data_IF_624969105531
#
_entry.id   IF_624969105531
#
_cell.length_a   1.000
_cell.length_b   1.000
_cell.length_c   1.000
_cell.angle_alpha   90.00
_cell.angle_beta   90.00
_cell.angle_gamma   90.00
#
_symmetry.space_group_name_H-M   'P 1'
#
loop_
_entity.id
_entity.type
_entity.pdbx_description
1 polymer ?
#
# COMPACT_ATOMS: atom_id res chain seq x y z
N UNK A 1 3.33 2.66 9.14
CA UNK A 1 4.67 2.16 8.52
C UNK A 1 4.04 1.35 6.89
N UNK A 2 4.49 1.67 5.92
CA UNK A 2 3.90 1.73 4.49
C UNK A 2 4.80 0.49 3.63
N UNK A 3 3.88 -0.49 3.32
CA UNK A 3 4.74 -1.33 2.50
C UNK A 3 4.16 -1.94 1.35
N UNK A 4 4.35 -2.68 -0.22
CA UNK A 4 4.19 -3.33 -0.91
C UNK A 4 4.50 -4.45 -1.26
N UNK A 5 3.38 -5.34 -1.05
CA UNK A 5 3.58 -6.74 -1.65
C UNK A 5 2.48 -7.18 -3.10
N UNK A 6 2.50 -8.40 -3.09
CA UNK A 6 1.74 -9.02 -4.56
C UNK A 6 0.46 -8.61 -4.76
N UNK A 7 -0.32 -8.33 -3.66
CA UNK A 7 -1.62 -8.00 -3.34
C UNK A 7 -1.74 -6.80 -2.73
N UNK A 8 -0.82 -5.70 -2.84
CA UNK A 8 -1.32 -4.52 -2.83
C UNK A 8 -0.31 -3.42 -2.22
N UNK A 9 -1.12 -2.19 -1.31
CA UNK A 9 -0.34 -1.43 -0.30
C UNK A 9 -1.15 -1.86 1.10
N UNK A 10 0.08 -1.93 1.90
CA UNK A 10 -0.35 -2.50 3.26
C UNK A 10 0.44 -1.48 4.02
N UNK A 11 -0.24 -0.81 5.46
CA UNK A 11 -0.47 0.22 6.26
C UNK A 11 -0.66 -0.69 7.58
N UNK A 12 0.64 -0.64 8.56
CA UNK A 12 1.02 -0.91 9.82
C UNK A 12 0.96 0.19 10.71
N UNK A 13 0.20 0.65 11.45
CA UNK A 13 -0.19 1.35 12.50
C UNK A 13 0.12 1.07 13.92
N UNK A 14 1.53 1.73 14.75
CA UNK A 14 1.82 1.76 15.65
C UNK A 14 2.11 3.21 16.38
N UNK A 15 1.64 2.59 17.80
CA UNK A 15 2.06 4.00 18.92
C UNK A 15 3.54 3.71 19.37
N UNK A 16 4.05 4.50 19.50
CA UNK A 16 4.98 4.58 20.68
C UNK A 16 5.27 5.43 21.78
N UNK A 17 5.81 5.13 22.98
CA UNK A 17 5.25 5.59 23.97
C UNK A 17 6.76 5.37 24.75
N UNK A 18 7.75 6.03 24.46
CA UNK A 18 9.08 5.53 24.90
C UNK A 18 9.67 4.66 24.71
N UNK A 19 10.21 3.49 25.50
CA UNK A 19 10.73 2.35 24.91
C UNK A 19 9.39 1.13 24.19
N UNK A 20 7.92 1.31 24.57
CA UNK A 20 7.55 0.29 24.51
C UNK A 20 6.20 0.62 23.00
N UNK A 21 6.12 -0.47 22.53
CA UNK A 21 5.58 -0.08 21.20
C UNK A 21 4.06 -0.73 20.90
N UNK A 22 3.13 0.07 20.77
CA UNK A 22 1.69 -0.66 20.61
C UNK A 22 0.90 -0.64 19.22
N UNK A 23 0.76 -1.83 18.76
CA UNK A 23 0.49 -1.99 17.48
C UNK A 23 -1.57 -1.44 17.50
N UNK A 24 -1.39 -0.57 16.75
CA UNK A 24 -3.20 0.04 16.86
C UNK A 24 -4.01 -1.00 15.85
N UNK A 25 -3.39 -1.85 14.90
CA UNK A 25 -4.41 -2.34 14.03
C UNK A 25 -3.80 -4.02 14.30
N UNK A 26 -4.96 -4.82 14.08
CA UNK A 26 -5.76 -4.36 13.75
C UNK A 26 -7.41 -4.52 14.83
N UNK A 27 -6.66 -4.16 16.19
CA UNK A 27 -8.02 -4.17 17.20
C UNK A 27 -8.24 -2.95 17.54
N UNK A 28 -7.74 -1.87 16.93
CA UNK A 28 -7.78 -0.36 17.28
C UNK A 28 -7.13 0.42 18.54
N UNK A 29 -7.83 1.38 18.77
CA UNK A 29 -7.50 1.64 20.31
C UNK A 29 -8.74 0.70 20.89
N UNK A 30 -8.58 -0.23 21.39
CA UNK A 30 -9.57 -1.09 21.94
C UNK A 30 -10.03 -0.33 23.53
N UNK A 31 -11.31 -0.28 23.68
CA UNK A 31 -12.03 0.17 24.68
C UNK A 31 -11.43 -0.61 25.79
N UNK A 32 -9.99 -0.98 26.02
CA UNK A 32 -9.84 -1.85 27.24
C UNK A 32 -10.62 -1.72 28.66
N UNK A 33 -10.34 -2.42 29.45
CA UNK A 33 -10.78 -1.98 31.18
C UNK A 33 -9.97 -0.97 31.56
N UNK A 34 -10.86 -0.58 32.59
CA UNK A 34 -9.56 0.54 33.03
C UNK A 34 -8.23 0.08 33.65
N UNK A 35 -7.73 -0.84 33.75
CA UNK A 35 -6.29 -1.21 33.90
C UNK A 35 -5.73 -0.95 32.77
N UNK A 36 -6.10 -0.60 31.23
CA UNK A 36 -4.91 -1.07 29.94
C UNK A 36 -5.01 0.24 29.34
N UNK A 37 -5.12 1.80 30.30
CA UNK A 37 -5.17 2.90 29.74
C UNK A 37 -3.70 3.40 29.72
N UNK A 38 -3.15 2.38 31.03
CA UNK A 38 -1.82 2.52 31.25
C UNK A 38 -0.56 1.70 30.63
N UNK A 39 0.78 2.11 29.85
CA UNK A 39 1.40 1.55 30.04
C UNK A 39 2.85 1.25 30.63
N UNK A 40 3.28 -0.34 30.66
CA UNK A 40 4.57 -0.33 31.33
C UNK A 40 5.73 0.21 30.89
N UNK A 41 6.50 0.71 31.29
CA UNK A 41 7.66 0.75 30.38
C UNK A 41 8.72 0.52 31.80
N UNK A 42 9.88 0.36 31.15
CA UNK A 42 10.95 0.16 32.35
C UNK A 42 11.33 0.66 33.04
N UNK A 43 10.98 1.67 33.24
CA UNK A 43 11.03 3.44 34.47
C UNK A 43 9.94 3.59 34.90
N UNK A 44 8.72 2.96 34.55
CA UNK A 44 7.59 3.53 35.05
C UNK A 44 6.38 3.25 34.32
N UNK A 45 5.46 3.89 34.77
CA UNK A 45 4.25 3.58 33.55
C UNK A 45 3.28 4.89 33.06
N UNK A 46 2.90 5.16 31.48
CA UNK A 46 2.51 5.78 31.23
C UNK A 46 0.90 5.78 30.80
N UNK A 47 0.66 6.75 30.65
CA UNK A 47 -0.81 7.04 29.97
C UNK A 47 -0.87 6.83 28.63
N UNK A 48 -1.58 6.06 28.33
CA UNK A 48 -1.72 6.15 26.42
C UNK A 48 -2.92 7.31 25.97
N UNK A 49 -2.25 7.76 25.17
CA UNK A 49 -2.87 9.20 23.96
C UNK A 49 -4.30 8.69 22.96
N UNK A 50 -5.34 8.13 23.54
CA UNK A 50 -6.32 7.19 22.90
C UNK A 50 -6.67 8.42 22.00
N UNK A 51 -7.24 10.21 22.05
CA UNK A 51 -6.86 10.81 21.04
C UNK A 51 -6.09 10.95 19.86
N UNK A 52 -4.55 10.86 19.83
CA UNK A 52 -4.44 11.06 19.03
C UNK A 52 -4.21 9.53 18.34
N UNK A 53 -4.34 8.77 19.03
CA UNK A 53 -4.45 6.75 17.89
C UNK A 53 -5.59 6.92 17.65
N UNK A 54 -6.98 7.26 18.29
CA UNK A 54 -7.84 7.13 17.49
C UNK A 54 -8.06 7.89 16.05
N UNK A 55 -7.77 10.02 16.57
CA UNK A 55 -7.27 9.91 14.61
C UNK A 55 -6.28 9.92 13.90
N UNK A 56 -5.21 9.07 14.15
CA UNK A 56 -4.45 8.19 13.56
C UNK A 56 -4.89 7.15 12.47
N UNK A 57 -5.77 6.19 13.21
CA UNK A 57 -6.61 5.26 12.80
C UNK A 57 -7.79 5.94 11.60
N UNK A 58 -7.96 7.04 12.13
CA UNK A 58 -9.68 8.02 11.48
C UNK A 58 -8.70 8.09 10.06
N UNK A 59 -7.68 8.69 9.71
CA UNK A 59 -7.28 8.95 9.02
C UNK A 59 -6.80 7.68 8.15
N UNK A 60 -6.21 6.73 8.86
CA UNK A 60 -6.03 5.46 7.92
C UNK A 60 -6.93 5.17 7.25
N UNK A 61 -7.96 4.65 7.97
CA UNK A 61 -9.64 4.26 7.51
C UNK A 61 -9.75 5.22 6.38
N UNK A 62 -9.70 6.60 6.22
CA UNK A 62 -10.16 7.30 5.07
C UNK A 62 -9.40 6.72 3.95
N UNK A 63 -8.23 6.06 3.65
CA UNK A 63 -7.37 5.40 2.34
C UNK A 63 -7.28 4.36 2.29
N UNK A 64 -7.44 3.43 3.57
CA UNK A 64 -7.23 2.31 3.18
C UNK A 64 -8.46 1.62 3.93
N UNK A 65 -8.38 0.22 3.12
CA UNK A 65 -9.72 -0.92 3.98
C UNK A 65 -8.95 -1.53 5.04
N UNK A 66 -9.72 -1.64 6.48
CA UNK A 66 -9.37 -2.15 7.37
C UNK A 66 -8.78 -2.98 7.62
N UNK A 67 -8.53 -4.16 8.29
CA UNK A 67 -8.58 -5.76 8.37
C UNK A 67 -9.86 -5.94 9.27
N UNK A 68 -10.83 -7.17 8.80
CA UNK A 68 -11.63 -7.46 8.92
C UNK A 68 -11.51 -8.19 10.51
N UNK A 69 -12.40 -7.76 11.66
CA UNK A 69 -11.61 -8.29 12.96
C UNK A 69 -12.80 -9.86 12.76
N UNK A 70 -14.18 -9.49 12.34
CA UNK A 70 -14.80 -11.06 11.93
C UNK A 70 -14.26 -12.27 11.52
N UNK A 71 -13.56 -11.78 10.30
CA UNK A 71 -12.53 -12.90 9.67
C UNK A 71 -11.56 -13.82 10.68
N UNK A 72 -11.07 -12.83 11.24
CA UNK A 72 -9.86 -12.92 12.56
C UNK A 72 -10.45 -14.18 13.12
N UNK A 73 -11.54 -13.67 14.14
CA UNK A 73 -12.22 -14.53 14.90
C UNK A 73 -12.72 -16.31 14.08
N UNK A 74 -13.22 -16.29 12.83
CA UNK A 74 -13.85 -17.36 12.47
C UNK A 74 -12.21 -18.16 12.01
N UNK A 75 -11.14 -17.61 12.35
CA UNK A 75 -10.00 -18.44 11.32
C UNK A 75 -9.29 -19.28 12.46
N UNK A 76 -9.22 -18.23 13.73
CA UNK A 76 -9.33 -18.65 14.74
C UNK A 76 -9.86 -19.83 15.70
N UNK A 77 -11.61 -19.51 15.22
CA UNK A 77 -12.22 -20.44 16.27
C UNK A 77 -12.08 -21.91 15.55
N UNK A 78 -12.03 -22.03 14.06
CA UNK A 78 -11.39 -23.14 13.47
C UNK A 78 -10.43 -23.99 13.50
N UNK A 79 -9.34 -22.96 14.41
CA UNK A 79 -8.13 -23.59 14.94
C UNK A 79 -8.19 -25.14 16.13
N UNK A 80 -9.34 -24.17 16.82
CA UNK A 80 -9.46 -25.00 18.22
C UNK A 80 -10.60 -26.39 18.15
N UNK A 81 -11.50 -26.54 17.08
CA UNK A 81 -12.44 -27.37 17.40
C UNK A 81 -11.80 -28.56 16.84
N UNK A 82 -11.69 -29.96 17.78
CA UNK A 82 -10.98 -31.36 18.03
C UNK A 82 -9.59 -31.32 16.96
N UNK A 83 -8.62 -31.65 17.99
CA UNK A 83 -7.14 -32.14 17.21
C UNK A 83 -6.90 -33.31 16.10
N UNK A 84 -8.18 -33.72 15.49
CA UNK A 84 -7.94 -33.77 13.84
C UNK A 84 -8.00 -33.02 13.34
N UNK A 85 -7.04 -33.16 12.30
CA UNK A 85 -6.10 -32.60 10.57
C UNK A 85 -6.98 -33.31 10.09
N UNK A 86 -7.92 -32.87 9.56
CA UNK A 86 -8.73 -34.15 8.16
C UNK A 86 -7.48 -33.57 7.28
N UNK A 87 -6.94 -34.34 6.21
CA UNK A 87 -6.54 -34.27 4.76
C UNK A 87 -6.62 -33.13 3.97
N UNK A 88 -8.06 -32.74 4.01
CA UNK A 88 -9.03 -31.78 2.78
C UNK A 88 -8.55 -30.25 3.60
N UNK A 89 -7.93 -29.99 4.85
CA UNK A 89 -7.93 -28.68 4.99
C UNK A 89 -6.00 -28.53 4.61
N UNK A 90 -5.48 -29.04 3.92
CA UNK A 90 -4.31 -28.64 3.36
C UNK A 90 -4.48 -28.32 1.92
N UNK A 91 -5.59 -28.13 1.78
CA UNK A 91 -5.69 -27.02 0.21
C UNK A 91 -6.59 -25.94 0.79
N UNK A 92 -7.06 -25.64 1.90
CA UNK A 92 -7.27 -24.26 1.85
C UNK A 92 -5.85 -23.35 1.78
N UNK A 93 -6.25 -22.56 0.77
CA UNK A 93 -5.56 -21.44 0.28
C UNK A 93 -5.30 -20.73 1.27
N UNK A 94 -4.09 -20.70 2.23
CA UNK A 94 -3.52 -19.56 3.50
C UNK A 94 -4.57 -17.73 3.35
N UNK A 95 -5.88 -17.72 3.34
CA UNK A 95 -6.04 -16.72 2.85
C UNK A 95 -5.68 -15.53 4.24
N UNK A 96 -4.15 -15.20 3.76
CA UNK A 96 -3.19 -14.39 4.51
C UNK A 96 -4.46 -13.13 5.35
N UNK A 97 -4.85 -13.14 6.49
CA UNK A 97 -5.53 -12.29 6.97
C UNK A 97 -4.85 -11.40 7.48
N UNK A 98 -4.36 -10.17 7.02
CA UNK A 98 -3.36 -9.36 6.99
C UNK A 98 -4.18 -9.09 8.56
N UNK A 99 -2.82 -8.18 9.36
CA UNK A 99 -3.50 -7.52 10.28
C UNK A 99 -2.82 -5.98 10.15
N UNK A 100 -2.90 -6.20 8.89
CA UNK A 100 -2.78 -4.29 8.18
C UNK A 100 -3.91 -3.76 7.51
N UNK A 101 -3.84 -2.60 7.32
CA UNK A 101 -4.92 -1.85 6.63
C UNK A 101 -4.23 -1.57 4.99
N UNK A 102 -5.39 -2.07 3.99
CA UNK A 102 -4.82 -2.58 3.00
C UNK A 102 -5.53 -1.47 1.86
N UNK A 103 -4.68 -1.60 0.52
CA UNK A 103 -5.19 -0.83 -0.72
C UNK A 103 -4.92 -1.92 -1.91
N UNK A 104 -5.63 -2.82 -2.58
CA UNK A 104 -6.14 -3.50 -3.24
C UNK A 104 -4.41 -2.66 -4.78
N UNK A 105 -4.44 -3.95 -5.31
CA UNK A 105 -3.22 -3.85 -6.12
C UNK A 105 -3.29 -2.85 -7.56
N UNK A 106 -4.80 -3.28 -7.94
CA UNK A 106 -5.46 -3.17 -8.64
C UNK A 106 -6.10 -1.77 -8.74
N UNK A 107 -6.97 -1.56 -7.50
CA UNK A 107 -7.11 0.28 -7.20
C UNK A 107 -6.57 0.91 -7.16
N UNK A 108 -5.72 1.75 -8.60
CA UNK A 108 -4.88 2.64 -9.15
C UNK A 108 -5.47 3.99 -8.36
N UNK A 109 -6.40 4.11 -8.45
CA UNK A 109 -7.58 5.35 -7.97
C UNK A 109 -7.54 5.82 -6.59
N UNK A 110 -7.46 4.74 -5.80
CA UNK A 110 -7.06 4.77 -4.08
C UNK A 110 -5.72 5.10 -3.86
N UNK A 111 -4.66 4.19 -4.79
CA UNK A 111 -3.42 4.57 -4.64
C UNK A 111 -2.74 5.79 -5.31
N UNK A 112 -3.20 6.18 -5.95
CA UNK A 112 -3.10 7.46 -6.22
C UNK A 112 -3.14 8.48 -5.19
N UNK A 113 -4.47 8.58 -4.88
CA UNK A 113 -5.37 9.40 -3.81
C UNK A 113 -4.28 9.06 -2.54
N UNK A 114 -3.84 7.66 -2.24
CA UNK A 114 -2.67 7.75 -1.40
C UNK A 114 -2.00 8.66 -1.26
N UNK A 115 -0.94 9.01 -2.22
CA UNK A 115 0.14 9.48 -2.60
C UNK A 115 -0.09 11.27 -2.74
N UNK A 116 -1.32 11.71 -3.04
CA UNK A 116 -1.45 13.29 -3.93
C UNK A 116 -2.27 13.78 -2.00
N UNK A 117 -2.81 13.13 -1.33
CA UNK A 117 -3.66 13.38 -0.25
C UNK A 117 -3.17 12.56 1.53
N UNK A 118 -3.20 11.12 0.90
CA UNK A 118 -3.03 10.44 2.11
C UNK A 118 -1.60 10.56 2.44
N UNK A 119 -0.63 10.51 2.13
CA UNK A 119 0.69 10.77 2.41
C UNK A 119 0.77 12.41 3.26
N UNK A 120 0.43 12.96 3.03
CA UNK A 120 0.32 14.07 3.74
C UNK A 120 -0.28 14.07 4.79
N UNK A 121 -1.51 13.94 5.06
CA UNK A 121 -2.88 13.77 5.98
C UNK A 121 -1.49 12.35 7.03
N UNK A 122 -1.12 11.39 6.90
CA UNK A 122 -0.78 10.56 7.55
C UNK A 122 0.50 11.47 7.92
N UNK A 123 1.31 12.14 7.54
CA UNK A 123 2.40 12.50 7.87
C UNK A 123 1.98 13.77 9.31
N UNK A 124 1.06 14.31 9.15
CA UNK A 124 -0.03 15.36 10.30
C UNK A 124 -0.20 14.45 11.55
N UNK A 125 -0.41 13.09 11.28
CA UNK A 125 -0.75 12.60 12.37
C UNK A 125 0.52 11.34 13.15
N UNK A 126 1.67 11.71 12.13
CA UNK A 126 2.25 10.74 13.13
C UNK A 126 3.79 10.38 11.94
N UNK A 127 4.59 9.47 12.54
CA UNK A 127 5.59 10.00 11.48
C UNK A 127 5.76 8.75 10.39
N UNK A 128 5.68 8.73 9.59
CA UNK A 128 5.47 7.60 7.94
C UNK A 128 6.79 7.14 7.38
N UNK A 129 7.11 5.83 7.78
CA UNK A 129 8.13 4.66 7.01
C UNK A 129 7.32 4.31 6.32
N UNK A 130 8.60 3.94 5.20
CA UNK A 130 7.85 3.40 3.84
C UNK A 130 9.05 2.11 3.35
N UNK A 131 8.68 1.79 3.00
CA UNK A 131 9.47 0.20 2.54
C UNK A 131 10.47 1.15 0.83
N UNK A 132 11.43 0.56 0.46
CA UNK A 132 12.19 0.57 -1.00
C UNK A 132 10.87 0.15 -1.64
N UNK A 133 9.99 -1.27 -1.49
CA UNK A 133 9.09 -1.33 -2.50
C UNK A 133 7.49 -0.43 -2.26
N UNK A 134 7.45 -0.08 -1.73
CA UNK A 134 6.78 0.87 -1.63
C UNK A 134 7.11 2.06 -2.47
N UNK A 135 8.17 2.61 -2.30
CA UNK A 135 8.43 3.70 -2.67
C UNK A 135 8.65 3.90 -4.40
N UNK A 136 8.73 2.21 -4.85
CA UNK A 136 9.33 2.67 -6.43
C UNK A 136 8.00 1.91 -6.94
N UNK A 137 6.57 2.43 -5.96
CA UNK A 137 5.19 2.50 -6.51
C UNK A 137 5.07 3.25 -7.47
N UNK A 138 5.26 4.50 -7.56
CA UNK A 138 5.55 5.18 -8.47
C UNK A 138 6.81 5.73 -9.38
N UNK A 139 6.94 6.08 -10.07
CA UNK A 139 8.29 6.07 -11.18
C UNK A 139 8.44 7.42 -10.41
N UNK A 140 10.31 7.51 -9.95
CA UNK A 140 10.68 8.80 -9.95
C UNK A 140 10.66 10.10 -10.54
N UNK A 141 11.01 9.62 -11.59
CA UNK A 141 10.63 10.51 -12.86
C UNK A 141 9.65 10.36 -13.72
N UNK A 142 8.94 11.38 -14.20
CA UNK A 142 7.93 11.30 -15.98
C UNK A 142 8.85 10.64 -16.74
N UNK A 143 8.48 9.83 -17.65
CA UNK A 143 8.47 8.81 -18.68
C UNK A 143 9.18 10.27 -19.79
N UNK A 144 10.52 10.14 -20.48
CA UNK A 144 11.03 10.85 -21.56
C UNK A 144 10.44 9.49 -22.88
N UNK A 145 9.42 10.15 -23.78
CA UNK A 145 9.28 9.09 -24.83
C UNK A 145 9.88 10.07 -26.15
N UNK A 146 11.35 8.68 -26.73
CA UNK A 146 12.02 9.30 -28.22
C UNK A 146 11.08 8.99 -28.92
N UNK A 147 11.78 8.99 -30.08
CA UNK A 147 11.37 8.76 -32.01
C UNK A 147 12.64 8.19 -32.00
N UNK A 148 12.39 6.44 -32.16
CA UNK A 148 13.67 6.41 -32.66
C UNK A 148 13.72 5.86 -34.24
N UNK A 149 14.78 6.28 -34.99
CA UNK A 149 14.22 5.94 -36.38
C UNK A 149 15.33 4.78 -36.63
N UNK A 150 14.81 3.47 -37.66
CA UNK A 150 16.04 2.78 -38.12
C UNK A 150 15.83 2.72 -40.06
N UNK A 151 16.92 2.44 -40.26
CA UNK A 151 16.49 2.16 -41.91
C UNK A 151 16.70 0.86 -41.80
N UNK A 152 15.49 0.11 -42.66
CA UNK A 152 15.86 -1.34 -42.93
C UNK A 152 15.88 -1.78 -44.46
N UNK A 153 16.72 -1.59 -45.22
CA UNK A 153 16.81 -1.38 -46.40
C UNK A 153 16.07 -0.28 -46.99
N UNK A 154 14.94 -0.29 -48.36
CA UNK A 154 14.48 0.90 -48.29
C UNK A 154 13.10 1.41 -47.28
N UNK A 155 12.52 0.84 -46.20
CA UNK A 155 11.77 1.58 -45.56
C UNK A 155 12.71 2.10 -44.31
N UNK A 156 11.92 2.95 -44.04
CA UNK A 156 11.80 3.38 -41.89
C UNK A 156 11.04 3.11 -41.05
N UNK A 157 11.65 2.34 -40.48
CA UNK A 157 11.00 1.91 -39.22
C UNK A 157 11.30 3.04 -38.17
N UNK A 158 9.84 3.44 -37.87
CA UNK A 158 9.77 4.67 -36.54
C UNK A 158 9.42 3.33 -35.36
N UNK A 159 10.27 3.97 -34.20
CA UNK A 159 9.85 3.28 -33.11
C UNK A 159 9.80 3.91 -31.89
N UNK A 160 8.56 4.27 -31.00
CA UNK A 160 8.84 5.23 -29.65
C UNK A 160 9.79 4.26 -29.05
N UNK A 161 10.45 4.75 -28.35
CA UNK A 161 11.21 4.43 -27.99
C UNK A 161 11.45 5.07 -26.23
N UNK A 162 11.11 4.68 -25.38
CA UNK A 162 11.25 5.29 -23.63
C UNK A 162 12.27 4.33 -22.44
N UNK A 163 13.24 5.30 -21.88
CA UNK A 163 14.17 5.13 -21.58
C UNK A 163 13.72 4.49 -20.12
N UNK A 164 12.49 4.54 -19.44
CA UNK A 164 11.92 3.50 -18.30
C UNK A 164 10.85 2.87 -18.34
N UNK A 165 10.53 2.71 -19.57
CA UNK A 165 8.77 1.92 -19.91
C UNK A 165 9.14 1.04 -20.68
N UNK A 166 8.85 -0.47 -21.01
CA UNK A 166 8.98 -1.59 -21.36
C UNK A 166 8.20 -1.23 -22.71
N UNK A 167 9.34 -1.87 -23.90
CA UNK A 167 8.83 -1.40 -25.53
C UNK A 167 7.30 -1.76 -25.94
N UNK A 168 7.16 -2.55 -24.98
CA UNK A 168 5.68 -3.32 -25.18
C UNK A 168 4.55 -3.02 -24.41
N UNK A 169 5.19 -1.78 -23.55
CA UNK A 169 3.80 -1.08 -22.66
C UNK A 169 4.00 0.13 -23.13
N UNK A 170 5.11 0.73 -24.21
CA UNK A 170 4.93 2.30 -24.59
C UNK A 170 3.51 2.66 -25.36
N UNK A 171 2.99 1.53 -25.99
CA UNK A 171 1.85 1.53 -27.03
C UNK A 171 0.67 2.45 -25.73
N UNK A 172 0.58 1.90 -24.86
CA UNK A 172 -0.45 1.72 -23.54
C UNK A 172 -0.47 3.55 -23.37
N UNK A 173 1.04 3.14 -22.64
CA UNK A 173 1.37 4.51 -22.16
C UNK A 173 0.79 5.76 -23.11
N UNK A 174 1.36 5.75 -24.25
CA UNK A 174 0.65 6.91 -24.88
C UNK A 174 -0.37 7.10 -25.47
N UNK A 175 -1.34 6.25 -24.89
CA UNK A 175 -2.97 6.15 -25.53
C UNK A 175 -3.52 6.67 -23.99
N UNK A 176 -3.06 6.48 -22.99
CA UNK A 176 -3.15 6.73 -21.56
C UNK A 176 -3.10 8.12 -21.69
N UNK A 177 -1.98 8.91 -21.89
CA UNK A 177 -1.65 10.41 -22.29
C UNK A 177 -2.35 11.12 -22.78
N UNK A 178 -3.00 10.48 -24.32
CA UNK A 178 -4.19 10.97 -25.46
C UNK A 178 -5.01 10.89 -24.67
N UNK A 179 -5.73 10.18 -23.79
CA UNK A 179 -7.05 10.15 -22.82
C UNK A 179 -6.68 11.03 -21.38
N UNK A 180 -5.81 12.04 -21.55
CA UNK A 180 -4.87 13.32 -20.13
C UNK A 180 -5.53 12.61 -19.04
N UNK A 181 -4.94 11.02 -18.84
CA UNK A 181 -5.12 10.47 -17.83
C UNK A 181 -3.62 10.97 -16.77
N UNK A 182 -3.70 11.38 -15.59
CA UNK A 182 -2.38 11.70 -14.83
C UNK A 182 -1.17 10.64 -14.80
N UNK A 183 -1.59 9.53 -14.58
CA UNK A 183 -1.31 8.56 -14.16
C UNK A 183 -1.67 7.16 -15.46
N UNK A 184 -0.69 6.13 -15.47
CA UNK A 184 -0.42 4.99 -16.11
C UNK A 184 0.08 4.23 -15.23
N UNK A 185 -0.36 2.78 -15.42
CA UNK A 185 -0.11 1.68 -14.55
C UNK A 185 0.68 0.66 -15.51
N UNK A 186 2.24 0.57 -15.32
CA UNK A 186 2.49 -0.80 -15.69
C UNK A 186 2.26 -2.23 -15.45
N UNK A 187 2.59 -2.89 -16.25
CA UNK A 187 2.26 -4.62 -16.08
C UNK A 187 2.97 -5.04 -14.84
N UNK A 188 3.75 -4.13 -14.18
CA UNK A 188 4.56 -4.61 -13.40
C UNK A 188 4.20 -4.19 -11.85
N UNK A 189 3.02 -3.26 -11.69
CA UNK A 189 2.13 -2.66 -10.80
C UNK A 189 2.42 -1.37 -10.64
N UNK A 190 3.86 -0.47 -10.99
CA UNK A 190 4.53 0.72 -11.25
C UNK A 190 3.79 1.79 -12.04
N UNK A 191 3.47 2.99 -10.62
CA UNK A 191 2.84 3.78 -11.41
C UNK A 191 3.64 4.93 -12.13
N UNK A 192 3.02 5.44 -13.61
CA UNK A 192 4.18 6.48 -14.31
C UNK A 192 3.12 7.20 -14.10
N UNK A 193 3.94 8.62 -13.75
CA UNK A 193 3.13 9.98 -13.62
C UNK A 193 3.64 10.96 -15.19
N UNK A 194 1.67 11.17 -15.80
CA UNK A 194 2.04 11.47 -17.05
C UNK A 194 1.90 12.72 -16.93
N UNK A 195 1.69 13.66 -15.87
CA UNK A 195 1.98 15.25 -16.09
C UNK A 195 3.08 15.64 -16.13
N UNK A 196 3.33 16.45 -17.04
CA UNK A 196 5.07 16.86 -17.24
C UNK A 196 5.55 16.10 -18.46
N UNK A 197 5.23 14.92 -18.30
CA UNK A 197 5.92 14.10 -19.22
C UNK A 197 6.64 14.96 -20.86
N UNK A 198 7.78 14.77 -21.06
CA UNK A 198 7.90 15.10 -22.24
C UNK A 198 7.98 13.79 -23.59
N UNK A 199 6.53 13.93 -23.99
CA UNK A 199 6.38 13.05 -24.87
C UNK A 199 5.99 13.74 -26.44
N UNK A 200 7.00 14.47 -26.89
CA UNK A 200 6.98 15.48 -28.07
C UNK A 200 8.04 15.01 -28.77
#
# INVERSE_FOLDING_TARGET
>A
YLDRDEHGVQCEVKARYGDAIVPLLPDGPTVHAEGERSIPLSRGVIGRDFDAEHLAIDVVREFFTMPDQRKRVAAATHQTVNGFRTPAARKATKKFVSDAATIDRDDTTQIVRLFDEGLPALKEVGEVFTTPAFDRLIAPKPPSVKVGLSIKGNLVEISPLADEVPPDEVGALLSSYRRRQRFHQLKDGTLVKLSGANLS
#
